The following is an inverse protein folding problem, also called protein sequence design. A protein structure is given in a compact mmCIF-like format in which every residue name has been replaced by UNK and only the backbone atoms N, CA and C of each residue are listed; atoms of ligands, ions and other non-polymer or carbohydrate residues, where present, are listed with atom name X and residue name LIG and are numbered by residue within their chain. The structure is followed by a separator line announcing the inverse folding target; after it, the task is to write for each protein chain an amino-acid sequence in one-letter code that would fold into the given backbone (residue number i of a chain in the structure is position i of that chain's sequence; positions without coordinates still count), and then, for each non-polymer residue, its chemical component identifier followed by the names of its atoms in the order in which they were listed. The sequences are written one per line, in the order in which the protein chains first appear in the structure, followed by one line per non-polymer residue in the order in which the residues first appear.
data_IF_969469476739
#
_entry.id   IF_969469476739
#
_cell.length_a   1.000
_cell.length_b   1.000
_cell.length_c   1.000
_cell.angle_alpha   90.00
_cell.angle_beta   90.00
_cell.angle_gamma   90.00
#
_symmetry.space_group_name_H-M   'P 1'
#
loop_
_entity.id
_entity.type
_entity.pdbx_description
1 polymer ?
#
# COMPACT_ATOMS: atom_id res chain seq x y z
N UNK A 1 -17.48 -16.82 -12.79
CA UNK A 1 -17.78 -15.41 -13.48
C UNK A 1 -16.32 -14.53 -12.69
N UNK A 2 -15.53 -13.95 -13.80
CA UNK A 2 -14.62 -12.98 -13.27
C UNK A 2 -15.17 -11.26 -13.68
N UNK A 3 -15.19 -11.30 -11.89
CA UNK A 3 -15.24 -9.80 -11.90
C UNK A 3 -14.82 -9.00 -12.26
N UNK A 4 -15.34 -7.75 -13.43
CA UNK A 4 -14.71 -6.54 -13.95
C UNK A 4 -15.56 -5.72 -13.46
N UNK A 5 -14.65 -4.46 -13.15
CA UNK A 5 -15.15 -2.92 -12.81
C UNK A 5 -14.84 -2.08 -14.28
N UNK A 6 -16.57 -1.74 -14.50
CA UNK A 6 -16.19 -0.35 -15.55
C UNK A 6 -16.87 0.81 -15.27
N UNK A 7 -17.18 1.86 -15.99
CA UNK A 7 -17.12 3.16 -15.85
C UNK A 7 -18.45 3.20 -14.75
N UNK A 8 -19.52 2.29 -15.20
CA UNK A 8 -20.97 2.27 -14.01
C UNK A 8 -20.73 2.24 -12.96
N UNK A 9 -19.49 1.29 -12.97
CA UNK A 9 -19.22 1.28 -11.20
C UNK A 9 -18.44 2.31 -10.51
N UNK A 10 -17.83 2.88 -11.19
CA UNK A 10 -17.27 4.27 -10.85
C UNK A 10 -17.88 4.91 -9.27
N UNK A 11 -19.45 5.28 -9.30
CA UNK A 11 -20.71 5.81 -8.50
C UNK A 11 -20.04 5.64 -7.22
N UNK A 12 -20.42 3.80 -6.95
CA UNK A 12 -20.06 3.30 -5.94
C UNK A 12 -18.45 3.17 -5.42
N UNK A 13 -17.81 4.11 -5.37
CA UNK A 13 -16.19 3.62 -4.56
C UNK A 13 -16.20 5.16 -4.67
N UNK A 14 -15.39 5.32 -3.36
CA UNK A 14 -15.17 6.98 -2.56
C UNK A 14 -13.87 7.02 -1.86
N UNK A 15 -13.24 8.14 -2.22
CA UNK A 15 -11.64 8.43 -1.65
C UNK A 15 -11.52 7.82 -0.34
N UNK A 16 -10.84 6.96 0.43
CA UNK A 16 -10.33 6.69 1.61
C UNK A 16 -9.22 7.57 1.91
N UNK A 17 -8.49 7.27 1.37
CA UNK A 17 -6.91 7.77 1.16
C UNK A 17 -5.69 7.60 0.64
N UNK A 18 -4.58 7.53 0.86
CA UNK A 18 -3.02 7.44 -0.34
C UNK A 18 -1.97 7.08 0.55
N UNK A 19 -1.22 6.58 0.24
CA UNK A 19 0.23 6.38 0.34
C UNK A 19 1.05 7.33 -0.43
N UNK A 20 2.15 6.68 -0.80
CA UNK A 20 3.26 7.22 -1.93
C UNK A 20 2.91 6.32 -2.98
N UNK A 21 2.46 5.17 -3.28
CA UNK A 21 2.51 3.91 -4.16
C UNK A 21 1.07 3.69 -4.87
N UNK A 22 0.06 4.17 -3.71
CA UNK A 22 -1.55 3.64 -4.01
C UNK A 22 -2.21 4.29 -3.10
N UNK A 23 -3.27 4.47 -4.48
CA UNK A 23 -4.60 5.13 -3.87
C UNK A 23 -5.83 4.03 -2.88
N UNK A 24 -6.21 4.08 -2.17
CA UNK A 24 -7.33 3.32 -1.60
C UNK A 24 -8.76 4.30 -1.67
N UNK A 25 -9.59 3.53 -1.96
CA UNK A 25 -11.13 3.72 -2.34
C UNK A 25 -12.27 3.16 -1.72
N UNK A 26 -12.97 3.38 -0.84
CA UNK A 26 -14.22 2.28 -0.07
C UNK A 26 -15.49 2.79 -0.98
N UNK A 27 -15.83 0.76 -0.73
CA UNK A 27 -17.36 1.03 -1.60
C UNK A 27 -18.63 1.36 -0.79
N UNK A 28 -19.25 1.99 -1.20
CA UNK A 28 -20.38 2.66 -0.82
C UNK A 28 -21.52 2.38 -1.63
N UNK A 29 -21.30 1.21 -2.18
CA UNK A 29 -22.64 0.79 -3.38
C UNK A 29 -23.42 -0.05 -2.82
N UNK A 30 -24.44 -0.91 -3.60
CA UNK A 30 -25.69 -2.06 -2.64
C UNK A 30 -24.89 -3.58 -3.40
N UNK A 31 -23.77 -3.74 -4.00
CA UNK A 31 -23.65 -4.79 -4.58
C UNK A 31 -23.08 -5.82 -3.21
N UNK A 32 -23.85 -7.16 -2.91
CA UNK A 32 -22.91 -7.80 -1.75
C UNK A 32 -21.46 -8.38 -2.09
N UNK A 33 -21.03 -7.97 -3.12
CA UNK A 33 -19.76 -8.79 -3.41
C UNK A 33 -18.44 -7.69 -2.54
N UNK A 34 -18.69 -7.03 -2.73
CA UNK A 34 -18.06 -5.36 -2.58
C UNK A 34 -18.61 -4.47 -1.26
N UNK A 35 -19.36 -4.82 -0.26
CA UNK A 35 -20.19 -4.84 0.94
C UNK A 35 -18.50 -4.85 1.79
N UNK A 36 -18.54 -3.61 2.48
CA UNK A 36 -16.78 -4.09 3.84
C UNK A 36 -15.97 -3.93 2.36
N UNK A 37 -16.22 -3.98 1.58
CA UNK A 37 -14.50 -3.43 0.77
C UNK A 37 -13.66 -2.62 0.05
N UNK A 38 -12.38 -2.30 0.36
CA UNK A 38 -11.68 -1.48 -0.25
C UNK A 38 -10.96 -1.90 -1.49
N UNK A 39 -10.66 -1.06 -2.50
CA UNK A 39 -9.91 -1.30 -3.22
C UNK A 39 -8.91 -0.27 -3.72
N UNK A 40 -7.66 -1.25 -3.90
CA UNK A 40 -6.36 -0.58 -3.83
C UNK A 40 -6.12 -0.61 -5.22
N UNK A 41 -5.58 0.95 -5.55
CA UNK A 41 -5.07 1.22 -6.72
C UNK A 41 -3.93 1.80 -7.10
N UNK A 42 -2.60 1.20 -8.14
CA UNK A 42 -1.24 1.66 -7.86
C UNK A 42 -1.21 2.91 -8.54
N UNK A 43 -0.37 3.47 -8.06
CA UNK A 43 -0.21 5.08 -8.67
C UNK A 43 1.29 4.55 -9.84
N UNK A 44 1.62 5.73 -10.58
CA UNK A 44 3.03 6.01 -11.11
C UNK A 44 3.17 8.02 -10.95
N UNK A 45 4.65 7.88 -10.39
CA UNK A 45 5.01 9.47 -10.34
C UNK A 45 5.13 10.16 -11.51
N UNK A 46 4.78 11.71 -11.77
CA UNK A 46 4.85 12.33 -12.49
C UNK A 46 5.91 12.50 -13.28
N UNK A 47 6.52 13.04 -12.65
CA UNK A 47 8.07 13.73 -12.54
C UNK A 47 9.16 12.14 -12.48
N UNK A 48 8.92 11.38 -12.60
CA UNK A 48 9.74 10.18 -12.14
C UNK A 48 10.37 9.57 -14.18
N UNK A 49 11.70 9.73 -13.68
CA UNK A 49 12.41 9.91 -15.08
C UNK A 49 11.76 8.36 -15.82
N UNK A 50 10.89 8.41 -16.91
CA UNK A 50 10.29 7.77 -17.43
C UNK A 50 11.94 6.78 -17.97
N UNK A 51 11.81 5.53 -17.06
CA UNK A 51 12.83 4.90 -17.58
C UNK A 51 11.71 4.03 -18.90
N UNK A 52 11.30 4.40 -19.73
CA UNK A 52 11.02 4.28 -21.30
C UNK A 52 11.92 3.01 -21.46
N UNK A 53 11.48 1.89 -21.03
CA UNK A 53 12.70 0.50 -21.45
C UNK A 53 13.50 0.52 -20.73
N UNK A 54 14.04 -0.91 -20.23
CA UNK A 54 14.02 -1.81 -19.87
C UNK A 54 13.91 -2.57 -18.61
N UNK A 55 12.82 -3.12 -18.42
CA UNK A 55 12.31 -4.31 -18.08
C UNK A 55 10.79 -4.08 -17.41
N UNK A 56 10.60 -5.27 -18.53
CA UNK A 56 8.65 -5.42 -18.38
C UNK A 56 8.77 -6.44 -17.85
N UNK A 57 9.99 -7.18 -17.15
CA UNK A 57 9.94 -7.82 -16.85
C UNK A 57 9.16 -7.47 -14.77
N UNK A 58 8.58 -8.12 -14.82
CA UNK A 58 7.70 -8.14 -12.83
C UNK A 58 9.07 -8.04 -11.88
N UNK A 59 9.70 -9.08 -12.00
CA UNK A 59 10.53 -9.38 -11.21
C UNK A 59 12.18 -9.23 -11.73
N UNK A 60 13.47 -8.49 -11.70
CA UNK A 60 14.66 -8.98 -12.44
C UNK A 60 15.66 -9.99 -12.29
N UNK A 61 16.22 -10.57 -13.08
CA UNK A 61 17.03 -11.83 -13.00
C UNK A 61 17.67 -11.86 -11.30
N UNK A 62 18.02 -10.95 -10.60
CA UNK A 62 18.41 -11.63 -9.45
C UNK A 62 17.24 -11.76 -8.12
N UNK A 63 16.21 -11.06 -8.71
CA UNK A 63 14.84 -10.71 -7.67
C UNK A 63 14.57 -12.43 -7.99
N UNK A 64 14.47 -13.18 -9.18
CA UNK A 64 13.83 -14.44 -9.29
C UNK A 64 14.98 -15.15 -8.87
N UNK A 65 15.94 -15.19 -8.46
CA UNK A 65 17.13 -15.88 -7.78
C UNK A 65 16.86 -15.73 -6.22
N UNK A 66 16.87 -14.82 -5.81
CA UNK A 66 16.39 -14.66 -3.99
C UNK A 66 15.49 -15.08 -3.79
N UNK A 67 14.27 -14.87 -4.84
CA UNK A 67 12.93 -15.70 -4.71
C UNK A 67 12.54 -17.51 -5.06
N UNK A 68 13.67 -17.42 -5.41
CA UNK A 68 13.49 -19.34 -6.27
C UNK A 68 12.89 -20.17 -5.51
N UNK A 69 12.68 -20.08 -4.14
CA UNK A 69 11.61 -21.44 -3.27
C UNK A 69 10.46 -21.06 -3.33
N UNK A 70 10.07 -19.85 -4.05
CA UNK A 70 8.30 -19.19 -4.04
C UNK A 70 8.17 -19.52 -6.12
N UNK A 71 8.26 -20.49 -6.38
CA UNK A 71 7.46 -20.83 -7.91
C UNK A 71 6.76 -19.97 -8.51
N UNK A 72 5.37 -20.19 -7.71
CA UNK A 72 4.47 -19.13 -8.13
C UNK A 72 4.51 -17.35 -8.39
N UNK A 73 5.72 -17.17 -7.15
CA UNK A 73 6.23 -15.68 -7.15
C UNK A 73 7.12 -15.49 -7.92
N UNK A 74 7.78 -16.03 -8.75
CA UNK A 74 8.96 -16.04 -9.39
C UNK A 74 8.18 -15.96 -11.26
N UNK A 75 7.31 -16.83 -11.37
CA UNK A 75 6.46 -17.12 -12.76
C UNK A 75 5.52 -15.89 -12.38
N UNK A 76 4.90 -15.21 -11.58
CA UNK A 76 3.92 -14.10 -12.12
C UNK A 76 4.00 -13.12 -12.86
N UNK A 77 2.73 -12.71 -13.50
CA UNK A 77 3.09 -11.96 -14.81
C UNK A 77 2.85 -10.63 -14.72
N UNK A 78 2.05 -10.28 -13.20
CA UNK A 78 2.35 -8.72 -13.21
C UNK A 78 2.64 -9.05 -12.15
N UNK A 79 3.14 -7.18 -11.53
CA UNK A 79 3.63 -6.72 -10.71
C UNK A 79 2.62 -6.81 -9.12
N UNK A 80 1.35 -6.46 -9.94
CA UNK A 80 0.06 -7.22 -8.38
C UNK A 80 -0.09 -8.38 -8.11
N UNK A 81 -0.23 -9.60 -8.93
CA UNK A 81 0.15 -10.69 -8.54
C UNK A 81 0.90 -11.05 -7.52
N UNK A 82 2.17 -10.51 -8.37
CA UNK A 82 3.37 -10.65 -7.21
C UNK A 82 3.38 -9.99 -6.10
N UNK A 83 2.49 -9.28 -5.77
CA UNK A 83 2.48 -8.90 -4.45
C UNK A 83 1.70 -9.44 -3.98
N UNK A 84 0.31 -9.45 -4.16
CA UNK A 84 -0.36 -10.84 -3.42
C UNK A 84 0.37 -12.02 -3.13
N UNK A 85 1.05 -12.63 -4.15
CA UNK A 85 1.80 -13.94 -3.68
C UNK A 85 2.60 -13.73 -2.79
N UNK A 86 3.46 -12.68 -2.69
CA UNK A 86 4.40 -12.55 -1.54
C UNK A 86 3.54 -12.20 -0.72
N UNK A 87 2.24 -11.32 -0.21
CA UNK A 87 1.98 -11.42 0.81
C UNK A 87 1.31 -12.61 1.47
N UNK A 88 0.78 -13.32 0.68
CA UNK A 88 0.03 -15.07 0.94
C UNK A 88 1.26 -15.97 1.08
N UNK A 89 1.90 -15.76 0.34
CA UNK A 89 2.93 -17.26 1.02
C UNK A 89 4.75 -16.57 1.68
N UNK A 90 4.78 -15.18 1.68
CA UNK A 90 5.90 -15.10 2.80
C UNK A 90 5.17 -14.30 3.71
N UNK A 91 4.56 -13.15 4.14
CA UNK A 91 4.02 -12.60 5.37
C UNK A 91 2.77 -13.31 5.55
N UNK A 92 2.20 -13.95 5.25
CA UNK A 92 0.80 -14.88 6.27
C UNK A 92 1.46 -15.63 6.71
N UNK A 93 2.53 -16.81 6.87
CA UNK A 93 3.49 -17.61 7.49
C UNK A 93 3.84 -17.10 8.47
N UNK A 94 4.40 -15.21 8.40
CA UNK A 94 5.53 -15.09 9.62
C UNK A 94 4.71 -14.19 10.80
N UNK A 95 3.57 -13.64 10.25
CA UNK A 95 2.53 -12.77 11.06
C UNK A 95 1.50 -13.21 11.27
N UNK A 96 0.85 -14.34 10.64
CA UNK A 96 -0.23 -15.19 11.13
C UNK A 96 -1.72 -14.92 10.00
N UNK A 97 -2.51 -15.73 9.25
CA UNK A 97 -3.12 -15.36 8.81
C UNK A 97 -4.57 -14.90 8.90
N UNK A 98 -4.38 -15.13 10.57
CA UNK A 98 -5.81 -14.19 10.80
C UNK A 98 -5.39 -13.04 10.90
N UNK A 99 -4.32 -12.18 10.67
CA UNK A 99 -3.99 -10.92 10.96
C UNK A 99 -3.59 -10.16 9.46
N UNK A 100 -3.34 -10.64 8.13
CA UNK A 100 -2.80 -10.46 7.33
C UNK A 100 -4.11 -11.02 6.15
N UNK A 101 -4.98 -10.07 5.65
CA UNK A 101 -5.40 -9.85 4.08
C UNK A 101 -4.49 -10.08 3.04
N UNK A 102 -4.28 -10.82 2.35
CA UNK A 102 -3.41 -11.10 0.82
C UNK A 102 -4.63 -10.62 0.02
N UNK A 103 -5.88 -10.23 0.36
CA UNK A 103 -6.42 -9.57 -1.09
C UNK A 103 -6.81 -10.55 -2.18
N UNK A 104 -7.44 -9.77 -2.83
CA UNK A 104 -8.24 -10.30 -4.52
C UNK A 104 -7.72 -9.30 -5.58
N UNK A 105 -7.33 -10.52 -6.89
CA UNK A 105 -7.44 -9.48 -7.97
C UNK A 105 -8.87 -9.07 -8.66
N UNK A 106 -9.23 -7.88 -8.82
CA UNK A 106 -10.34 -7.82 -9.75
C UNK A 106 -10.32 -7.06 -10.92
N UNK A 107 -10.25 -7.33 -11.97
CA UNK A 107 -10.36 -6.25 -12.93
C UNK A 107 -10.63 -5.43 -13.54
N UNK A 108 -10.17 -4.36 -13.99
CA UNK A 108 -10.56 -3.07 -14.47
C UNK A 108 -10.19 -2.38 -15.79
N UNK A 109 -11.32 -1.72 -16.14
CA UNK A 109 -11.20 -1.23 -17.65
C UNK A 109 -9.93 -0.08 -17.23
N UNK A 110 -9.31 0.52 -18.49
CA UNK A 110 -8.55 1.82 -18.27
C UNK A 110 -9.72 2.90 -18.45
N UNK A 111 -11.02 2.87 -18.50
CA UNK A 111 -11.78 4.18 -18.67
C UNK A 111 -12.65 3.96 -16.93
N UNK A 112 -12.69 3.24 -16.34
CA UNK A 112 -12.56 2.72 -15.01
C UNK A 112 -11.57 3.88 -14.59
N UNK A 113 -10.32 3.43 -14.49
CA UNK A 113 -9.11 4.14 -13.83
C UNK A 113 -9.47 6.15 -14.44
N UNK A 114 -9.37 6.14 -15.44
CA UNK A 114 -9.58 7.58 -15.72
C UNK A 114 -10.62 7.88 -15.48
N UNK A 115 -11.75 7.77 -15.03
CA UNK A 115 -13.10 8.11 -14.33
C UNK A 115 -12.53 8.46 -13.08
N UNK A 116 -12.34 6.86 -12.23
CA UNK A 116 -12.02 7.41 -10.90
C UNK A 116 -10.61 8.47 -10.37
N UNK A 117 -9.96 8.67 -11.54
CA UNK A 117 -8.92 9.71 -11.45
C UNK A 117 -9.25 11.11 -10.61
N UNK A 118 -10.03 11.53 -12.21
CA UNK A 118 -11.15 12.27 -12.55
C UNK A 118 -11.75 12.39 -10.98
N UNK A 119 -12.58 11.47 -10.60
CA UNK A 119 -13.48 11.49 -9.47
C UNK A 119 -12.54 12.41 -7.90
N UNK A 120 -11.71 11.59 -8.07
CA UNK A 120 -11.05 11.61 -6.78
C UNK A 120 -9.92 12.90 -6.50
N UNK A 121 -9.64 13.58 -7.78
CA UNK A 121 -8.51 14.48 -7.55
C UNK A 121 -8.48 15.72 -6.58
N UNK A 122 -9.93 16.47 -6.98
CA UNK A 122 -10.38 16.93 -5.56
C UNK A 122 -10.05 16.78 -4.23
N UNK A 123 -10.07 15.88 -4.02
CA UNK A 123 -10.39 15.03 -2.71
C UNK A 123 -8.92 14.85 -1.85
N UNK A 124 -7.95 14.90 -3.01
CA UNK A 124 -6.43 14.35 -2.65
C UNK A 124 -5.56 15.36 -2.62
N UNK A 125 -5.22 15.76 -1.32
CA UNK A 125 -4.11 16.67 -1.10
C UNK A 125 -3.02 17.02 -2.34
N UNK A 126 -2.88 18.27 -2.61
CA UNK A 126 -2.51 18.71 -3.78
C UNK A 126 -0.89 18.34 -3.70
N UNK A 127 -0.16 18.24 -2.59
CA UNK A 127 1.43 17.62 -3.21
C UNK A 127 1.47 16.20 -3.37
N UNK A 128 0.15 15.61 -3.01
CA UNK A 128 0.46 13.83 -3.35
C UNK A 128 -0.60 14.06 -4.94
N UNK A 129 -1.56 14.78 -5.73
CA UNK A 129 -1.52 15.18 -7.19
C UNK A 129 -0.28 15.32 -7.55
N UNK A 130 0.60 16.39 -7.45
CA UNK A 130 1.85 16.81 -8.34
C UNK A 130 2.56 15.92 -8.43
N UNK A 131 2.88 14.85 -7.00
CA UNK A 131 3.99 13.77 -6.92
C UNK A 131 3.17 12.73 -7.56
N UNK A 132 2.09 11.79 -8.34
CA UNK A 132 1.86 10.82 -8.61
C UNK A 132 0.15 11.10 -9.13
N UNK A 133 0.11 9.95 -10.39
CA UNK A 133 -1.41 9.71 -10.88
C UNK A 133 -1.80 8.45 -10.80
N UNK A 134 -3.02 8.12 -10.65
CA UNK A 134 -3.14 6.72 -10.87
C UNK A 134 -2.74 6.11 -11.97
N UNK A 135 -2.20 4.97 -12.02
CA UNK A 135 -1.34 4.23 -13.06
C UNK A 135 -2.57 3.47 -13.86
N UNK A 136 -3.15 4.38 -15.03
CA UNK A 136 -4.39 3.69 -15.96
C UNK A 136 -4.23 3.08 -16.96
N UNK A 137 -2.60 2.23 -16.55
CA UNK A 137 -2.62 0.96 -18.14
C UNK A 137 -2.36 -0.36 -17.21
N UNK A 138 -3.01 -0.17 -16.04
CA UNK A 138 -3.23 -1.54 -15.02
C UNK A 138 -4.61 -1.81 -15.03
N UNK A 139 -4.55 -3.33 -16.05
CA UNK A 139 -5.28 -3.84 -15.90
C UNK A 139 -6.32 -5.13 -14.70
N UNK A 140 -5.62 -4.71 -13.42
CA UNK A 140 -6.76 -4.92 -12.35
C UNK A 140 -6.14 -4.26 -11.59
N UNK A 141 -6.82 -4.35 -9.98
CA UNK A 141 -6.74 -3.67 -8.75
C UNK A 141 -6.60 -4.76 -7.75
N UNK A 142 -6.24 -4.02 -6.85
CA UNK A 142 -6.22 -5.09 -5.11
C UNK A 142 -7.55 -5.13 -4.63
N UNK A 143 -8.51 -5.96 -4.12
CA UNK A 143 -9.93 -5.78 -3.19
C UNK A 143 -9.46 -6.12 -1.89
N UNK A 144 -9.69 -5.32 -1.21
CA UNK A 144 -9.11 -5.91 0.65
C UNK A 144 -10.52 -5.54 1.44
N UNK A 145 -10.45 -6.53 2.28
CA UNK A 145 -11.40 -5.97 3.49
C UNK A 145 -11.22 -4.67 4.16
N UNK A 146 -12.35 -4.28 4.22
CA UNK A 146 -12.15 -2.48 4.98
C UNK A 146 -12.27 -3.04 6.48
N UNK A 147 -10.83 -2.51 6.84
CA UNK A 147 -10.71 -3.14 8.34
C UNK A 147 -11.07 -1.38 9.30
N UNK A 148 -11.89 -0.69 8.36
CA UNK A 148 -11.97 0.74 9.41
C UNK A 148 -13.49 -0.26 9.59
N UNK A 149 -14.22 -1.19 9.19
CA UNK A 149 -15.88 -1.73 9.32
C UNK A 149 -15.36 -2.90 9.73
N UNK A 150 -16.21 -3.40 11.32
CA UNK A 150 -16.70 -4.35 11.49
C UNK A 150 -17.84 -5.09 11.19
N UNK A 151 -17.79 -5.89 10.24
CA UNK A 151 -18.91 -6.41 9.59
C UNK A 151 -19.60 -7.18 10.46
N UNK A 152 -19.93 -7.52 11.57
CA UNK A 152 -20.72 -8.12 12.02
C UNK A 152 -22.12 -8.57 11.97
N UNK A 153 -22.33 -9.87 11.14
CA UNK A 153 -23.54 -9.88 10.08
C UNK A 153 -24.74 -9.87 10.79
N UNK A 154 -25.70 -9.12 10.01
CA UNK A 154 -27.15 -8.56 10.02
C UNK A 154 -27.65 -7.63 10.89
N UNK A 155 -26.99 -7.55 12.25
CA UNK A 155 -27.21 -6.86 13.49
C UNK A 155 -26.32 -5.77 13.78
N UNK A 156 -26.96 -4.15 12.57
CA UNK A 156 -26.87 -2.84 13.03
C UNK A 156 -25.96 -2.71 14.25
N UNK A 157 -24.87 -2.83 14.84
CA UNK A 157 -24.45 -2.60 15.88
C UNK A 157 -23.65 -1.55 16.44
N UNK A 158 -23.94 -0.18 16.74
CA UNK A 158 -23.00 0.39 16.69
C UNK A 158 -22.00 1.57 16.14
N UNK A 159 -21.52 2.46 16.46
CA UNK A 159 -20.38 2.92 15.57
C UNK A 159 -19.26 2.50 15.30
N UNK A 160 -18.80 2.20 14.42
CA UNK A 160 -17.67 1.59 13.99
C UNK A 160 -15.98 2.78 14.76
N UNK A 161 -15.20 2.39 15.24
CA UNK A 161 -14.11 3.09 15.86
C UNK A 161 -12.54 2.06 15.55
N UNK A 162 -12.11 3.38 14.29
CA UNK A 162 -10.61 1.76 13.91
C UNK A 162 -10.06 2.69 14.09
N UNK A 163 -8.49 2.71 14.50
CA UNK A 163 -7.24 3.38 14.43
C UNK A 163 -5.98 2.97 13.72
N UNK A 164 -5.33 3.59 12.64
CA UNK A 164 -4.38 3.07 11.93
C UNK A 164 -2.94 3.89 12.59
N UNK A 165 -2.37 2.51 13.18
CA UNK A 165 -1.15 3.08 13.50
C UNK A 165 0.07 2.30 12.82
N UNK A 166 1.31 3.29 12.05
CA UNK A 166 2.43 2.98 11.07
C UNK A 166 3.65 2.93 12.50
N UNK A 167 3.64 1.68 13.01
CA UNK A 167 4.77 1.75 13.95
C UNK A 167 6.36 1.99 13.73
N UNK A 168 6.93 1.73 12.93
CA UNK A 168 8.26 1.63 12.49
C UNK A 168 8.91 1.13 12.79
N UNK A 169 10.22 1.22 12.62
CA UNK A 169 11.56 0.08 13.11
C UNK A 169 10.98 -0.08 15.18
N UNK A 170 11.07 -0.96 15.62
CA UNK A 170 11.01 -0.71 16.94
C UNK A 170 12.12 -1.56 17.83
N UNK A 171 13.64 -1.84 16.94
CA UNK A 171 14.62 -1.78 17.51
C UNK A 171 16.04 -1.17 17.21
N UNK A 172 16.81 -1.56 18.16
CA UNK A 172 18.19 -0.85 17.52
C UNK A 172 19.40 -2.00 17.16
N UNK A 173 19.82 -1.44 16.30
CA UNK A 173 20.69 -2.72 15.31
C UNK A 173 21.78 -2.75 16.13
N UNK A 174 22.05 -3.96 16.46
CA UNK A 174 23.47 -4.60 16.93
C UNK A 174 24.69 -5.41 15.83
N UNK A 175 24.18 -4.52 14.52
CA UNK A 175 25.23 -5.00 13.75
C UNK A 175 26.88 -4.65 14.21
N UNK A 176 27.72 -5.61 13.82
CA UNK A 176 29.57 -5.28 13.98
C UNK A 176 29.89 -4.73 13.00
N UNK A 177 28.90 -4.18 11.76
CA UNK A 177 29.48 -3.46 10.58
C UNK A 177 29.13 -2.28 10.14
N UNK A 178 28.46 -1.80 11.90
CA UNK A 178 28.95 -0.38 11.79
C UNK A 178 30.00 0.07 12.27
N UNK A 179 30.29 1.15 11.31
CA UNK A 179 31.85 1.33 11.42
C UNK A 179 31.52 2.46 12.85
N UNK A 180 32.65 3.03 13.06
CA UNK A 180 32.36 3.67 14.44
C UNK A 180 31.91 5.13 13.72
N UNK A 181 32.32 5.79 12.81
CA UNK A 181 31.63 6.80 12.32
C UNK A 181 30.30 7.03 12.95
N UNK A 182 29.62 5.68 12.78
CA UNK A 182 27.96 5.73 12.81
C UNK A 182 27.49 4.90 14.29
N UNK A 183 28.80 5.37 14.96
CA UNK A 183 27.92 4.65 16.36
C UNK A 183 26.76 4.94 17.39
N UNK A 184 26.09 6.32 16.51
CA UNK A 184 25.14 6.63 16.99
C UNK A 184 23.72 5.41 16.56
N UNK A 185 23.78 4.83 15.37
CA UNK A 185 22.78 3.94 15.68
C UNK A 185 22.67 2.86 16.06
N UNK A 186 23.61 2.67 17.12
CA UNK A 186 23.74 1.75 18.01
C UNK A 186 23.13 2.02 19.64
N UNK A 187 22.49 3.41 19.42
CA UNK A 187 22.20 3.87 20.34
C UNK A 187 20.76 4.59 20.42
N UNK A 188 20.77 5.21 19.16
CA UNK A 188 19.59 5.84 18.99
C UNK A 188 18.68 5.23 17.93
N UNK A 189 17.38 5.37 18.05
CA UNK A 189 16.65 5.13 17.09
C UNK A 189 16.39 5.45 15.44
N UNK A 190 16.14 4.39 14.56
CA UNK A 190 16.69 4.70 13.09
C UNK A 190 15.10 6.40 13.19
N UNK A 191 14.26 6.07 13.47
CA UNK A 191 13.03 6.73 13.44
C UNK A 191 13.26 8.46 14.33
N UNK A 192 14.13 8.63 15.04
CA UNK A 192 14.35 9.42 16.30
C UNK A 192 15.76 10.36 14.88
N UNK A 193 16.50 9.43 14.52
CA UNK A 193 17.36 10.06 14.27
C UNK A 193 16.53 10.32 12.58
N UNK A 194 15.24 10.21 11.69
CA UNK A 194 14.86 10.37 10.98
C UNK A 194 14.25 12.10 10.87
N UNK A 195 13.50 11.63 12.48
CA UNK A 195 13.15 13.20 12.25
C UNK A 195 13.63 14.24 12.00
N UNK A 196 15.09 14.66 12.98
CA UNK A 196 15.76 15.76 12.72
C UNK A 196 16.17 15.88 11.13
N UNK A 197 16.21 14.80 10.32
CA UNK A 197 16.06 15.10 8.67
C UNK A 197 15.17 15.62 8.24
N UNK A 198 13.86 14.83 8.69
CA UNK A 198 12.89 15.38 8.15
C UNK A 198 12.05 16.85 8.38
N UNK A 199 12.49 17.71 9.80
CA UNK A 199 12.60 19.14 10.18
C UNK A 199 13.06 19.51 9.57
N UNK A 200 14.91 19.36 9.12
CA UNK A 200 15.44 20.12 8.22
C UNK A 200 14.86 20.43 6.36
N UNK A 201 14.29 18.89 6.26
CA UNK A 201 14.00 19.21 5.07
C UNK A 201 12.10 19.70 5.21
N UNK A 202 11.57 20.63 6.06
CA UNK A 202 10.15 21.04 6.14
C UNK A 202 8.93 19.92 5.71
N UNK A 203 9.13 18.72 5.82
CA UNK A 203 8.35 17.46 5.40
C UNK A 203 7.74 17.22 7.06
N UNK A 204 8.30 18.21 8.36
CA UNK A 204 7.37 18.36 9.33
C UNK A 204 7.16 19.61 10.13
N UNK A 205 6.19 19.79 11.07
CA UNK A 205 6.47 21.66 11.35
C UNK A 205 7.25 21.10 13.17
N UNK A 206 7.23 19.84 13.56
CA UNK A 206 7.52 19.49 14.78
C UNK A 206 8.09 18.28 14.78
N UNK A 207 8.49 17.75 16.10
CA UNK A 207 9.68 16.74 16.53
C UNK A 207 8.29 16.09 16.88
N UNK A 208 7.90 14.32 16.90
CA UNK A 208 6.98 13.35 17.56
C UNK A 208 7.92 12.84 18.74
N UNK A 209 6.50 13.07 19.99
CA UNK A 209 7.08 12.55 21.13
C UNK A 209 7.06 10.82 21.33
N UNK A 210 6.31 10.47 19.66
CA UNK A 210 6.34 8.98 19.72
C UNK A 210 7.90 8.36 19.95
N UNK A 211 8.47 8.08 21.19
CA UNK A 211 9.63 7.61 21.44
C UNK A 211 9.93 7.45 22.74
N UNK A 212 9.79 6.44 23.27
CA UNK A 212 9.69 6.03 25.22
C UNK A 212 11.30 5.23 24.58
N UNK A 213 11.68 5.33 25.83
CA UNK A 213 12.98 4.99 26.23
C UNK A 213 12.76 3.10 25.84
N UNK A 214 13.99 2.61 25.10
CA UNK A 214 13.78 1.38 24.71
C UNK A 214 13.34 0.39 26.18
N UNK A 215 12.60 -0.52 26.55
CA UNK A 215 12.88 -1.59 27.57
C UNK A 215 14.23 -2.21 27.70
#
# INVERSE_FOLDING_TARGET
MEVKLEKKDVADWVYRGEGAANLVLAYTGSSPLFIGKVMRVPKIERNGTLHFVEDRAVLTEKERLLWREFEELISSSTKEVTGLLYVKHVMCPLLGADHVDPGMHVEVSREFLERIEQKVISQRPAWRVDAAKIDTDRHSVLLMSDHSVFSRGALKVGSCLSVEIKPKCGFIPLSRLIAERNALKKSTTRFKMHQVLKLRQHEHFNFSDIGGKPI
#
